data_IF_978683038792
#
_entry.id   IF_978683038792
#
_cell.length_a   1.000
_cell.length_b   1.000
_cell.length_c   1.000
_cell.angle_alpha   90.00
_cell.angle_beta   90.00
_cell.angle_gamma   90.00
#
_symmetry.space_group_name_H-M   'P 1'
#
loop_
_entity.id
_entity.type
_entity.pdbx_description
1 polymer ?
#
# COMPACT_ATOMS: atom_id res chain seq x y z
N UNK A 1 -39.38 49.67 -39.94
CA UNK A 1 -39.21 50.85 -40.67
C UNK A 1 -37.54 50.77 -41.26
N UNK A 2 -37.48 49.96 -42.56
CA UNK A 2 -38.26 49.89 -43.69
C UNK A 2 -37.71 49.17 -44.61
N UNK A 3 -37.93 48.69 -45.35
CA UNK A 3 -37.65 48.39 -47.23
C UNK A 3 -36.31 48.03 -47.67
N UNK A 4 -36.53 46.90 -47.78
CA UNK A 4 -36.71 46.33 -49.39
C UNK A 4 -35.84 47.32 -50.47
N UNK A 5 -35.41 46.59 -51.33
CA UNK A 5 -35.48 45.90 -53.18
C UNK A 5 -34.33 45.63 -53.49
N UNK A 6 -34.05 44.21 -53.83
CA UNK A 6 -33.28 43.73 -54.72
C UNK A 6 -33.40 44.78 -56.54
N UNK A 7 -32.69 44.04 -57.47
CA UNK A 7 -32.23 43.01 -58.09
C UNK A 7 -31.09 43.76 -59.25
N UNK A 8 -30.14 42.88 -59.95
CA UNK A 8 -30.09 42.99 -61.53
C UNK A 8 -29.18 43.40 -62.32
N UNK A 9 -28.14 42.66 -62.33
CA UNK A 9 -27.80 42.45 -64.09
C UNK A 9 -26.33 43.37 -64.64
N UNK A 10 -25.07 42.17 -64.94
CA UNK A 10 -24.10 42.82 -66.23
C UNK A 10 -24.43 43.12 -67.77
N UNK A 11 -23.23 43.20 -68.34
CA UNK A 11 -22.36 42.70 -68.61
C UNK A 11 -21.17 43.95 -69.78
N UNK A 12 -19.77 43.49 -69.79
CA UNK A 12 -18.78 43.67 -71.05
C UNK A 12 -18.20 44.68 -71.14
N UNK A 13 -17.10 44.11 -71.46
CA UNK A 13 -15.54 44.21 -71.32
C UNK A 13 -15.33 45.10 -72.82
N UNK A 14 -14.20 45.95 -72.34
CA UNK A 14 -13.05 45.67 -73.98
C UNK A 14 -11.95 47.12 -73.79
N UNK A 15 -10.56 46.51 -73.61
CA UNK A 15 -9.17 46.94 -74.60
C UNK A 15 -9.08 48.64 -73.78
N UNK A 16 -7.72 48.96 -73.37
CA UNK A 16 -7.05 50.58 -73.83
C UNK A 16 -5.91 49.45 -73.02
N UNK A 17 -4.74 49.27 -73.76
CA UNK A 17 -3.50 49.95 -74.54
C UNK A 17 -2.45 50.88 -74.08
N UNK A 18 -1.56 50.11 -73.15
CA UNK A 18 -0.27 50.73 -73.27
C UNK A 18 0.67 51.31 -74.36
N UNK A 19 0.97 52.25 -74.55
CA UNK A 19 1.67 53.19 -75.93
C UNK A 19 3.09 52.20 -76.17
N UNK A 20 3.43 52.10 -77.10
CA UNK A 20 4.46 51.31 -78.26
C UNK A 20 5.30 52.35 -77.80
N UNK A 21 6.78 51.77 -77.50
CA UNK A 21 8.07 52.41 -78.21
C UNK A 21 8.52 51.18 -79.46
N UNK A 22 8.53 52.00 -80.46
CA UNK A 22 9.08 51.72 -82.10
C UNK A 22 10.72 51.50 -82.02
N UNK A 23 10.80 50.05 -82.47
CA UNK A 23 11.84 50.51 -83.56
C UNK A 23 12.14 49.19 -84.42
N UNK A 24 11.84 49.09 -85.42
CA UNK A 24 12.51 49.09 -86.62
C UNK A 24 13.19 47.53 -86.37
N UNK A 25 12.46 46.68 -87.00
CA UNK A 25 13.23 45.51 -87.32
C UNK A 25 13.87 45.42 -88.83
N UNK A 26 14.75 45.23 -89.20
CA UNK A 26 15.88 45.43 -90.64
C UNK A 26 16.19 44.40 -90.67
N UNK A 27 15.99 43.03 -91.58
CA UNK A 27 16.56 41.85 -92.25
C UNK A 27 15.92 40.61 -91.91
N UNK A 28 15.36 39.84 -92.61
CA UNK A 28 15.15 38.47 -92.42
C UNK A 28 16.52 37.66 -92.13
N UNK A 29 15.96 36.47 -91.71
CA UNK A 29 16.78 35.19 -90.88
C UNK A 29 17.96 35.32 -89.92
N UNK A 30 16.76 34.92 -88.75
CA UNK A 30 17.39 34.66 -87.39
C UNK A 30 16.57 33.53 -86.42
N UNK A 31 16.56 32.40 -87.44
CA UNK A 31 16.33 31.07 -86.98
C UNK A 31 17.28 30.59 -86.15
N UNK A 32 17.25 29.85 -84.84
CA UNK A 32 17.93 29.17 -84.09
C UNK A 32 19.31 29.14 -83.31
N UNK A 33 19.28 29.07 -81.89
CA UNK A 33 20.18 29.13 -80.87
C UNK A 33 19.88 30.36 -79.57
N UNK A 34 19.18 29.74 -78.79
CA UNK A 34 19.44 30.24 -77.29
C UNK A 34 18.67 28.89 -76.54
N UNK A 35 19.08 27.90 -76.35
CA UNK A 35 18.44 26.86 -75.74
C UNK A 35 19.31 26.58 -74.20
N UNK A 36 18.36 26.36 -73.12
CA UNK A 36 18.76 26.16 -72.36
C UNK A 36 19.02 27.31 -70.68
N UNK A 37 17.36 27.36 -70.10
CA UNK A 37 17.73 27.22 -68.64
C UNK A 37 16.12 27.06 -68.31
N UNK A 38 15.68 25.56 -68.31
CA UNK A 38 15.87 25.01 -66.99
C UNK A 38 14.55 25.36 -65.76
N UNK A 39 14.00 24.05 -65.63
CA UNK A 39 12.68 24.49 -63.92
C UNK A 39 11.56 24.91 -64.68
N UNK A 40 10.92 24.16 -65.41
CA UNK A 40 9.71 23.68 -65.10
C UNK A 40 9.53 22.60 -63.91
N UNK A 41 9.15 23.43 -62.60
CA UNK A 41 9.16 22.48 -61.77
C UNK A 41 8.96 23.49 -60.02
N UNK A 42 7.67 23.18 -59.33
CA UNK A 42 7.67 23.51 -58.27
C UNK A 42 7.03 25.14 -57.83
N UNK A 43 6.24 25.57 -56.77
CA UNK A 43 5.79 26.67 -56.30
C UNK A 43 5.06 27.69 -57.11
N UNK A 44 3.53 28.56 -56.29
CA UNK A 44 3.11 28.34 -55.16
C UNK A 44 1.56 28.26 -54.91
N UNK A 45 1.00 27.80 -54.18
CA UNK A 45 -0.56 27.53 -53.46
C UNK A 45 -0.85 28.67 -52.55
N UNK A 46 -1.96 30.22 -52.94
CA UNK A 46 -1.99 30.81 -51.60
C UNK A 46 -3.83 30.89 -51.75
N UNK A 47 -4.56 30.63 -51.22
CA UNK A 47 -4.58 30.49 -49.43
C UNK A 47 -6.26 30.32 -49.31
N UNK A 48 -7.11 29.31 -49.21
CA UNK A 48 -8.47 29.26 -48.86
C UNK A 48 -8.24 27.92 -47.54
N UNK A 49 -7.60 28.27 -46.14
CA UNK A 49 -7.12 27.72 -45.41
C UNK A 49 -8.52 27.17 -45.12
N UNK A 50 -8.77 26.13 -45.60
CA UNK A 50 -10.28 25.29 -44.93
C UNK A 50 -8.85 24.26 -43.54
N UNK A 51 -9.53 25.18 -42.37
CA UNK A 51 -9.15 23.93 -41.35
C UNK A 51 -9.96 23.14 -41.41
N UNK A 52 -9.85 21.80 -42.11
CA UNK A 52 -10.19 20.79 -41.32
C UNK A 52 -9.32 19.95 -39.79
N UNK A 53 -10.07 20.96 -38.51
CA UNK A 53 -9.84 20.28 -37.45
C UNK A 53 -10.12 18.89 -37.22
N UNK A 54 -8.66 18.28 -37.63
CA UNK A 54 -8.68 16.78 -37.29
C UNK A 54 -8.18 16.67 -35.73
N UNK A 55 -9.18 16.11 -34.98
CA UNK A 55 -8.87 15.60 -33.67
C UNK A 55 -9.73 14.69 -33.73
N UNK A 56 -8.41 13.49 -33.25
CA UNK A 56 -8.91 12.13 -32.66
C UNK A 56 -8.79 12.04 -31.00
N UNK A 57 -9.32 11.50 -30.17
CA UNK A 57 -8.94 11.23 -28.92
C UNK A 57 -9.40 9.94 -28.96
N UNK A 58 -8.42 9.12 -27.78
CA UNK A 58 -8.14 8.39 -27.66
C UNK A 58 -8.36 7.97 -26.04
N UNK A 59 -9.07 7.21 -25.05
CA UNK A 59 -9.23 7.12 -24.06
C UNK A 59 -9.27 5.38 -23.56
N UNK A 60 -8.17 4.89 -22.20
CA UNK A 60 -7.96 3.50 -21.73
C UNK A 60 -8.28 4.13 -20.55
N UNK A 61 -8.87 2.81 -19.63
CA UNK A 61 -9.52 3.19 -17.78
C UNK A 61 -8.49 1.85 -17.76
N UNK A 62 -7.99 2.23 -16.38
CA UNK A 62 -7.09 1.03 -15.81
C UNK A 62 -7.81 1.28 -14.12
N UNK A 63 -8.63 -0.12 -13.43
CA UNK A 63 -9.15 -0.54 -12.31
C UNK A 63 -7.77 -0.46 -11.11
N UNK A 64 -7.27 0.61 -10.18
CA UNK A 64 -6.47 0.60 -9.32
C UNK A 64 -6.99 0.54 -7.99
N UNK A 65 -6.86 -1.12 -7.33
CA UNK A 65 -7.42 -1.03 -6.40
C UNK A 65 -6.05 -0.97 -5.08
N UNK A 66 -6.01 -0.52 -3.79
CA UNK A 66 -4.95 -0.53 -2.86
C UNK A 66 -5.01 -1.76 -1.75
N UNK A 67 -4.04 -2.54 -1.49
CA UNK A 67 -4.04 -3.79 -0.54
C UNK A 67 -4.19 -2.76 0.73
N UNK A 68 -5.01 -4.13 1.64
CA UNK A 68 -5.44 -3.39 3.22
C UNK A 68 -4.54 -4.91 4.13
N UNK A 69 -3.80 -3.88 5.25
CA UNK A 69 -3.11 -4.61 6.52
C UNK A 69 -3.99 -4.40 7.23
N UNK A 70 -4.03 -5.97 7.95
CA UNK A 70 -4.73 -5.72 9.61
C UNK A 70 -4.50 -7.32 10.11
N UNK A 71 -3.86 -6.90 11.47
CA UNK A 71 -3.78 -8.35 11.89
C UNK A 71 -4.98 -8.16 13.27
N UNK A 72 -5.41 -9.36 13.39
CA UNK A 72 -6.71 -9.45 14.53
C UNK A 72 -6.44 -10.30 15.21
N UNK A 73 -6.85 -10.13 16.25
CA UNK A 73 -6.79 -11.52 17.72
C UNK A 73 -8.25 -11.95 17.82
N UNK A 74 -8.58 -13.68 17.62
CA UNK A 74 -9.67 -13.78 17.83
C UNK A 74 -10.52 -13.30 19.22
N UNK A 75 -12.29 -13.25 19.00
CA UNK A 75 -12.96 -13.20 19.76
C UNK A 75 -12.53 -13.48 21.26
N UNK A 76 -13.34 -12.87 22.24
CA UNK A 76 -12.75 -12.72 23.47
C UNK A 76 -13.21 -14.82 23.95
N UNK A 77 -12.49 -15.07 24.44
CA UNK A 77 -12.88 -16.46 25.25
C UNK A 77 -11.75 -17.26 24.80
N UNK A 78 -11.84 -18.83 24.04
CA UNK A 78 -10.74 -19.52 24.49
C UNK A 78 -9.92 -19.09 22.77
N UNK A 79 -10.45 -18.58 21.78
CA UNK A 79 -9.50 -18.14 21.25
C UNK A 79 -8.47 -16.90 21.30
N UNK A 80 -9.27 -16.43 22.54
CA UNK A 80 -8.52 -14.62 23.28
C UNK A 80 -8.68 -15.19 24.67
N UNK A 81 -7.79 -15.08 25.49
CA UNK A 81 -8.07 -15.01 26.86
C UNK A 81 -6.94 -13.38 27.48
N UNK A 82 -6.51 -13.22 26.50
CA UNK A 82 -5.06 -11.90 27.35
C UNK A 82 -5.97 -11.31 28.08
N UNK A 83 -7.17 -11.11 27.92
CA UNK A 83 -8.19 -9.80 28.90
C UNK A 83 -8.47 -10.71 30.41
N UNK A 84 -8.16 -12.07 30.66
CA UNK A 84 -8.26 -12.60 32.23
C UNK A 84 -7.36 -12.49 32.95
N UNK A 85 -7.26 -11.90 34.00
CA UNK A 85 -6.31 -11.29 34.99
C UNK A 85 -5.89 -12.58 35.77
N UNK A 86 -4.88 -12.18 36.12
CA UNK A 86 -4.05 -13.54 37.02
C UNK A 86 -3.81 -12.24 38.50
N UNK A 87 -4.04 -13.08 39.48
CA UNK A 87 -4.00 -12.30 40.91
C UNK A 87 -3.04 -13.78 41.61
N UNK A 88 -2.86 -13.01 42.90
CA UNK A 88 -2.22 -14.22 43.79
C UNK A 88 -0.91 -14.81 43.28
N UNK A 89 -0.27 -14.04 42.93
CA UNK A 89 1.09 -15.04 42.12
C UNK A 89 1.98 -15.20 43.01
N UNK A 90 2.92 -16.13 43.28
CA UNK A 90 4.22 -16.04 44.01
C UNK A 90 5.12 -16.55 43.46
N UNK A 91 6.32 -16.34 43.70
CA UNK A 91 7.91 -16.52 43.15
C UNK A 91 7.91 -18.41 42.80
N UNK A 92 7.86 -17.92 41.43
CA UNK A 92 7.85 -18.98 40.59
C UNK A 92 6.50 -19.97 39.79
N UNK A 93 5.73 -19.25 40.53
CA UNK A 93 4.24 -18.95 39.37
C UNK A 93 4.28 -18.66 38.13
N UNK A 94 3.37 -19.52 37.29
CA UNK A 94 3.76 -19.37 35.81
C UNK A 94 1.71 -19.62 35.54
N UNK A 95 1.63 -17.88 34.54
CA UNK A 95 0.45 -17.75 33.79
C UNK A 95 0.14 -17.92 32.55
N UNK A 96 -0.53 -18.99 31.56
CA UNK A 96 -0.55 -19.14 30.65
C UNK A 96 -1.88 -18.70 30.30
N UNK A 97 -1.87 -18.02 28.89
CA UNK A 97 -3.15 -17.47 27.92
C UNK A 97 -3.10 -17.68 26.52
N UNK A 98 -4.05 -18.47 26.03
CA UNK A 98 -4.28 -18.19 24.51
C UNK A 98 -4.35 -17.54 23.76
N UNK A 99 -3.96 -17.20 22.64
CA UNK A 99 -4.78 -15.74 21.81
C UNK A 99 -4.63 -16.50 20.22
N UNK A 100 -5.25 -16.41 19.12
CA UNK A 100 -5.09 -16.83 17.66
C UNK A 100 -4.90 -15.50 16.97
N UNK A 101 -4.07 -15.47 16.65
CA UNK A 101 -3.09 -13.87 16.29
C UNK A 101 -3.95 -14.40 14.26
N UNK A 102 -4.16 -13.59 13.80
CA UNK A 102 -4.61 -13.61 11.94
C UNK A 102 -4.60 -12.69 11.38
N UNK A 103 -3.97 -12.53 10.11
CA UNK A 103 -3.95 -11.55 9.34
C UNK A 103 -5.19 -11.75 8.36
N UNK A 104 -5.73 -10.42 8.56
CA UNK A 104 -7.07 -10.28 7.98
C UNK A 104 -6.97 -9.42 6.94
N UNK A 105 -5.92 -8.90 6.17
CA UNK A 105 -5.83 -7.91 5.02
C UNK A 105 -5.81 -8.81 4.29
N UNK A 106 -5.59 -8.45 3.03
CA UNK A 106 -5.52 -8.60 1.68
C UNK A 106 -3.84 -8.86 1.19
N UNK A 107 -2.62 -8.52 1.90
CA UNK A 107 -1.55 -8.04 1.85
C UNK A 107 -0.77 -9.15 2.96
N UNK A 108 0.28 -9.76 2.01
CA UNK A 108 1.75 -10.15 2.94
C UNK A 108 2.20 -9.20 3.78
N UNK A 109 2.56 -9.20 4.92
CA UNK A 109 3.32 -8.60 6.15
C UNK A 109 4.98 -8.68 5.85
N UNK A 110 5.99 -8.00 6.53
CA UNK A 110 7.04 -8.05 6.20
C UNK A 110 7.53 -8.95 8.01
N UNK A 111 7.07 -8.45 8.51
CA UNK A 111 6.75 -8.66 9.69
C UNK A 111 5.86 -8.31 10.87
N UNK A 112 5.80 -9.19 12.05
CA UNK A 112 4.04 -8.88 13.16
C UNK A 112 5.64 -8.91 14.21
N UNK A 113 5.11 -7.15 14.89
CA UNK A 113 6.09 -7.31 16.20
C UNK A 113 4.83 -7.24 17.23
N UNK A 114 5.37 -7.65 18.81
CA UNK A 114 4.72 -7.50 19.80
C UNK A 114 5.14 -6.44 20.50
N UNK A 115 4.11 -5.42 21.27
CA UNK A 115 4.66 -4.36 22.21
C UNK A 115 3.28 -4.26 23.09
N UNK A 116 4.38 -4.81 24.81
CA UNK A 116 4.01 -4.64 26.04
C UNK A 116 3.94 -3.39 26.43
N UNK A 117 3.26 -2.82 27.39
CA UNK A 117 3.15 -2.08 28.28
C UNK A 117 2.16 -2.13 29.41
N UNK A 118 2.62 -1.96 30.93
CA UNK A 118 1.95 -1.96 32.07
C UNK A 118 1.51 -0.71 32.56
N UNK A 119 0.36 -0.74 32.72
CA UNK A 119 -0.64 0.47 34.01
C UNK A 119 -1.75 -0.04 34.41
N UNK A 120 -1.73 -0.20 35.44
CA UNK A 120 -0.77 0.36 36.82
C UNK A 120 0.45 -0.42 36.27
N UNK A 121 1.30 -0.34 36.67
CA UNK A 121 2.67 -0.27 36.94
C UNK A 121 3.36 -0.78 38.17
N UNK A 122 4.29 -1.73 38.84
CA UNK A 122 4.82 -2.06 39.52
C UNK A 122 6.28 -2.33 39.71
N UNK A 123 6.77 -2.40 40.53
CA UNK A 123 7.79 -3.87 40.59
C UNK A 123 8.18 -5.12 39.54
N UNK A 124 6.84 -5.64 40.05
CA UNK A 124 6.75 -7.28 38.75
C UNK A 124 6.65 -6.73 37.02
N UNK A 125 6.65 -5.48 37.11
CA UNK A 125 6.59 -5.51 35.28
C UNK A 125 8.64 -4.74 35.15
N UNK A 126 8.71 -3.69 36.07
CA UNK A 126 10.19 -2.95 36.41
C UNK A 126 11.08 -3.84 36.18
N UNK A 127 11.14 -4.64 36.94
CA UNK A 127 12.28 -4.89 37.65
C UNK A 127 12.66 -6.34 36.36
N UNK A 128 13.53 -5.86 35.58
CA UNK A 128 13.88 -7.23 34.01
C UNK A 128 14.09 -8.51 34.74
N UNK A 129 14.97 -8.85 36.13
CA UNK A 129 15.12 -10.06 36.03
C UNK A 129 14.41 -10.86 36.84
N UNK A 130 14.18 -10.21 37.81
CA UNK A 130 13.20 -10.59 39.23
C UNK A 130 11.86 -10.45 38.90
N UNK A 131 11.23 -9.54 38.15
CA UNK A 131 9.92 -9.23 37.39
C UNK A 131 9.78 -10.71 36.47
N UNK A 132 8.18 -10.28 36.53
CA UNK A 132 7.44 -10.68 35.22
C UNK A 132 8.15 -11.08 33.84
N UNK A 133 8.86 -12.58 33.53
CA UNK A 133 9.21 -13.14 32.18
C UNK A 133 8.23 -13.43 31.51
N UNK A 134 8.20 -13.16 30.17
CA UNK A 134 7.13 -13.61 29.50
C UNK A 134 7.77 -14.06 27.94
N UNK A 135 7.26 -15.20 27.52
CA UNK A 135 7.30 -16.46 26.34
C UNK A 135 6.44 -16.02 25.59
N UNK A 136 6.65 -16.20 24.43
CA UNK A 136 5.64 -16.67 23.36
C UNK A 136 5.29 -18.19 22.23
N UNK A 137 4.66 -19.25 22.30
CA UNK A 137 4.66 -20.30 21.44
C UNK A 137 3.84 -20.12 20.96
N UNK A 138 3.88 -20.55 19.49
CA UNK A 138 2.76 -20.96 18.69
C UNK A 138 2.57 -22.60 18.83
N UNK A 139 1.54 -22.87 18.85
CA UNK A 139 1.05 -24.40 18.70
C UNK A 139 0.45 -24.71 16.63
N UNK A 140 0.67 -25.71 15.92
CA UNK A 140 0.47 -25.43 14.66
C UNK A 140 -0.76 -26.04 14.29
N UNK A 141 -1.80 -26.19 15.35
CA UNK A 141 -2.99 -26.37 15.60
C UNK A 141 -3.75 -25.72 16.97
N UNK A 142 -5.00 -25.52 17.10
CA UNK A 142 -5.27 -24.79 18.10
C UNK A 142 -4.91 -25.91 19.34
N UNK A 143 -4.44 -25.04 20.42
CA UNK A 143 -4.26 -24.99 21.68
C UNK A 143 -5.27 -25.86 22.25
N UNK A 144 -5.31 -27.27 23.01
CA UNK A 144 -6.11 -27.94 23.64
C UNK A 144 -6.04 -27.06 25.47
N UNK A 145 -7.23 -26.55 25.66
CA UNK A 145 -7.13 -25.68 27.25
C UNK A 145 -7.93 -26.64 28.13
N UNK A 146 -7.24 -26.55 28.96
CA UNK A 146 -7.78 -27.13 30.56
C UNK A 146 -7.79 -26.09 31.45
N UNK A 147 -8.29 -26.63 32.88
CA UNK A 147 -8.24 -26.01 33.95
C UNK A 147 -9.65 -24.84 33.82
N UNK A 148 -9.60 -23.86 35.15
CA UNK A 148 -11.03 -23.20 35.08
C UNK A 148 -10.05 -21.35 35.34
N UNK A 149 -10.97 -20.40 35.06
CA UNK A 149 -10.49 -19.35 35.43
C UNK A 149 -9.91 -19.07 36.73
N UNK A 150 -9.07 -18.17 37.32
CA UNK A 150 -7.76 -17.89 36.05
C UNK A 150 -7.13 -18.63 36.09
N UNK A 151 -7.02 -20.02 36.27
CA UNK A 151 -5.55 -20.79 36.03
C UNK A 151 -5.65 -21.80 35.15
N UNK A 152 -5.64 -21.32 33.62
CA UNK A 152 -5.79 -22.10 32.51
C UNK A 152 -4.37 -22.96 32.16
N UNK A 153 -3.81 -24.27 31.63
CA UNK A 153 -3.18 -24.93 31.11
C UNK A 153 -3.47 -25.15 29.60
N UNK A 154 -2.41 -25.17 28.90
CA UNK A 154 -2.69 -25.52 27.36
C UNK A 154 -1.74 -26.56 27.15
N UNK A 155 -1.82 -27.29 26.29
CA UNK A 155 -1.57 -28.66 25.39
C UNK A 155 -1.48 -28.36 23.99
N UNK A 156 -0.64 -28.97 23.01
CA UNK A 156 0.00 -28.69 22.19
C UNK A 156 0.14 -30.26 21.45
N UNK A 157 -0.69 -30.67 20.61
CA UNK A 157 -1.18 -31.71 20.06
C UNK A 157 -0.09 -31.84 18.57
N UNK A 158 0.22 -30.51 18.38
CA UNK A 158 0.99 -30.08 17.01
C UNK A 158 2.32 -29.82 17.27
N UNK A 159 2.85 -29.21 16.33
CA UNK A 159 4.48 -28.76 16.59
C UNK A 159 4.24 -27.39 17.36
N UNK A 160 5.32 -27.40 18.46
CA UNK A 160 5.43 -26.29 19.17
C UNK A 160 6.47 -25.26 18.92
N UNK A 161 6.54 -24.15 18.34
CA UNK A 161 7.35 -23.50 17.89
C UNK A 161 7.51 -22.17 18.58
N UNK A 162 9.17 -21.81 19.16
CA UNK A 162 9.10 -21.13 20.06
C UNK A 162 9.09 -19.26 19.30
N UNK A 163 8.04 -18.43 19.20
CA UNK A 163 7.88 -17.24 18.57
C UNK A 163 8.41 -16.39 19.64
N UNK A 164 8.80 -15.92 20.37
CA UNK A 164 9.55 -14.91 21.10
C UNK A 164 9.98 -15.86 22.03
N UNK A 165 11.45 -15.25 22.59
CA UNK A 165 12.11 -16.09 23.25
C UNK A 165 11.78 -15.05 24.61
N UNK A 166 12.01 -16.34 25.87
CA UNK A 166 11.87 -15.88 27.16
C UNK A 166 12.66 -14.42 27.76
N UNK A 167 12.08 -13.25 27.98
CA UNK A 167 12.14 -12.00 28.48
C UNK A 167 11.08 -11.27 29.27
N UNK A 168 11.84 -10.18 29.86
CA UNK A 168 11.21 -9.29 30.74
C UNK A 168 10.06 -8.68 30.06
N UNK A 169 8.93 -8.88 30.88
CA UNK A 169 7.68 -8.90 30.34
C UNK A 169 6.93 -7.62 29.55
N UNK A 170 7.42 -6.45 29.96
CA UNK A 170 7.52 -5.16 29.11
C UNK A 170 8.76 -4.96 28.17
N UNK A 171 8.40 -4.59 26.86
CA UNK A 171 9.07 -4.23 25.90
C UNK A 171 8.32 -3.66 24.65
N UNK A 172 8.94 -3.11 23.72
CA UNK A 172 8.51 -2.44 22.62
C UNK A 172 9.06 -3.22 21.24
N UNK A 173 8.01 -3.25 20.34
CA UNK A 173 8.55 -3.44 18.92
C UNK A 173 9.27 -5.18 18.63
N UNK A 174 8.91 -5.88 19.67
CA UNK A 174 9.53 -7.66 20.08
C UNK A 174 9.00 -8.39 18.75
N UNK A 175 9.93 -8.47 17.94
CA UNK A 175 10.13 -9.19 16.78
C UNK A 175 9.26 -10.29 16.91
N UNK A 176 7.88 -11.16 16.52
CA UNK A 176 8.00 -12.61 16.58
C UNK A 176 8.68 -13.18 15.25
N UNK A 177 8.92 -14.13 15.34
CA UNK A 177 9.64 -15.19 14.44
C UNK A 177 8.60 -16.71 14.36
N UNK A 178 8.80 -16.46 12.97
CA UNK A 178 8.11 -18.02 12.44
C UNK A 178 6.53 -18.02 12.22
N UNK A 179 6.13 -16.82 12.15
CA UNK A 179 4.52 -16.78 12.37
C UNK A 179 3.80 -16.74 11.01
N UNK A 180 2.85 -17.97 10.58
CA UNK A 180 2.23 -18.08 9.44
C UNK A 180 1.33 -16.54 9.03
N UNK A 181 0.81 -16.01 10.07
CA UNK A 181 0.02 -14.68 10.21
C UNK A 181 0.60 -13.65 9.26
N UNK A 182 2.39 -14.04 8.95
CA UNK A 182 2.85 -12.72 7.85
C UNK A 182 2.23 -12.68 6.74
N UNK A 183 1.25 -14.13 6.34
CA UNK A 183 0.34 -14.58 5.25
C UNK A 183 -0.86 -13.83 5.09
N UNK A 184 -1.17 -13.17 4.18
CA UNK A 184 -2.78 -12.89 3.97
C UNK A 184 -3.53 -14.12 4.23
N UNK A 185 -4.19 -13.91 4.81
CA UNK A 185 -5.35 -14.90 5.39
C UNK A 185 -4.81 -15.77 6.35
N UNK A 186 -3.47 -16.07 7.09
CA UNK A 186 -3.06 -17.04 7.98
C UNK A 186 -3.55 -16.38 9.14
N UNK A 187 -3.02 -17.26 10.06
CA UNK A 187 -3.11 -16.95 11.55
C UNK A 187 -2.25 -18.29 12.30
N UNK A 188 -2.00 -17.87 13.54
CA UNK A 188 -1.24 -18.88 14.20
C UNK A 188 -1.69 -18.63 15.84
N UNK A 189 -1.86 -20.13 16.50
CA UNK A 189 -2.63 -20.40 17.85
C UNK A 189 -1.08 -19.96 18.81
N UNK A 190 -1.29 -18.91 19.49
CA UNK A 190 -0.63 -18.73 20.34
C UNK A 190 -0.74 -18.91 21.59
N UNK A 191 0.35 -19.27 22.54
CA UNK A 191 0.21 -19.38 23.84
C UNK A 191 1.07 -18.15 24.39
N UNK A 192 0.75 -17.32 24.98
CA UNK A 192 1.51 -16.06 26.20
C UNK A 192 1.78 -17.19 27.38
N UNK A 193 3.12 -17.17 28.04
CA UNK A 193 3.47 -17.79 29.39
C UNK A 193 4.25 -16.39 30.34
N UNK A 194 3.47 -16.01 30.91
CA UNK A 194 4.19 -15.60 32.28
C UNK A 194 4.64 -15.82 33.22
N UNK A 195 5.68 -15.78 33.55
CA UNK A 195 6.58 -16.17 34.83
C UNK A 195 6.65 -15.29 35.85
N UNK A 196 6.27 -15.09 36.88
CA UNK A 196 7.40 -14.65 38.48
C UNK A 196 8.19 -15.68 38.60
N UNK A 197 9.57 -15.12 38.23
CA UNK A 197 10.73 -16.01 38.60
C UNK A 197 10.85 -16.48 40.48
N UNK A 198 11.44 -17.52 40.89
CA UNK A 198 11.71 -18.21 41.74
C UNK A 198 12.33 -16.90 42.54
N UNK A 199 13.34 -16.21 41.76
CA UNK A 199 14.19 -15.24 42.52
C UNK A 199 13.70 -14.22 43.24
N UNK A 200 12.13 -13.63 42.59
CA UNK A 200 11.86 -12.72 43.16
C UNK A 200 11.16 -12.99 44.69
N UNK A 201 11.77 -11.36 45.40
CA UNK A 201 11.74 -11.45 46.79
C UNK A 201 10.34 -11.15 48.01
N UNK A 202 11.08 -10.70 48.98
CA UNK A 202 9.47 -10.21 49.37
C UNK A 202 9.49 -8.92 49.49
N UNK A 203 9.59 -8.24 48.70
CA UNK A 203 9.52 -6.62 47.98
C UNK A 203 8.52 -6.70 46.85
N UNK A 204 8.41 -8.09 46.19
CA UNK A 204 7.18 -8.05 45.27
C UNK A 204 6.25 -8.46 45.66
N UNK A 205 5.76 -8.96 46.92
CA UNK A 205 4.50 -8.87 47.79
C UNK A 205 3.53 -8.17 47.89
N UNK A 206 2.62 -8.16 47.31
CA UNK A 206 1.13 -7.40 47.27
C UNK A 206 1.16 -6.46 46.08
N UNK A 207 2.00 -6.56 45.35
CA UNK A 207 2.05 -6.01 44.09
C UNK A 207 1.01 -6.10 43.07
N UNK A 208 0.54 -5.27 41.98
CA UNK A 208 -0.37 -5.56 40.99
C UNK A 208 0.11 -4.74 39.86
N UNK A 209 -0.01 -5.53 38.75
CA UNK A 209 0.46 -4.38 37.41
C UNK A 209 -0.55 -5.17 36.20
N UNK A 210 -1.24 -4.42 35.26
CA UNK A 210 -1.68 -4.44 33.84
C UNK A 210 -1.09 -4.48 32.93
N UNK A 211 -0.58 -5.86 32.53
CA UNK A 211 0.06 -5.57 31.18
C UNK A 211 -1.02 -5.66 30.01
N UNK A 212 -1.04 -4.82 29.04
CA UNK A 212 -1.51 -4.70 28.18
C UNK A 212 -0.60 -5.15 26.97
N UNK A 213 -1.37 -5.69 25.46
CA UNK A 213 -0.37 -6.87 24.75
C UNK A 213 -1.24 -5.62 23.06
N UNK A 214 0.22 -5.28 22.81
CA UNK A 214 -0.55 -4.62 20.99
C UNK A 214 0.31 -5.45 20.31
N UNK A 215 -0.58 -5.72 18.75
CA UNK A 215 0.20 -6.70 18.02
C UNK A 215 0.18 -6.07 16.42
N UNK A 216 1.61 -5.40 16.03
CA UNK A 216 1.80 -4.61 15.05
C UNK A 216 2.17 -5.53 13.52
N UNK A 217 1.46 -5.59 12.82
CA UNK A 217 1.45 -5.93 11.59
C UNK A 217 2.57 -4.97 10.66
N UNK A 218 3.71 -5.31 9.83
CA UNK A 218 4.21 -4.44 8.99
C UNK A 218 4.10 -4.79 7.76
N UNK A 219 3.55 -3.31 6.36
CA UNK A 219 3.37 -4.06 5.34
C UNK A 219 4.72 -4.63 4.29
N UNK A 220 5.08 -5.01 3.49
CA UNK A 220 6.01 -5.98 2.92
C UNK A 220 7.03 -4.22 1.96
N UNK A 221 7.66 -4.40 1.44
CA UNK A 221 8.12 -3.41 0.51
C UNK A 221 7.34 -3.21 -0.61
N UNK A 222 7.23 -1.89 -0.90
CA UNK A 222 6.40 -1.73 -2.45
C UNK A 222 7.50 -2.69 -3.73
N UNK A 223 6.49 -2.78 -4.62
CA UNK A 223 6.88 -3.98 -5.99
C UNK A 223 5.95 -2.91 -7.15
N UNK A 224 6.72 -2.85 -8.11
CA UNK A 224 5.90 -2.68 -9.46
C UNK A 224 5.39 -3.82 -9.49
N UNK A 225 4.04 -3.33 -10.28
CA UNK A 225 2.52 -4.02 -11.15
C UNK A 225 3.06 -4.00 -12.45
#
# INVERSE_FOLDING_TARGET
MGLANSPQAAPAGHHERITIMGLNLKSTTGKVLASTALVAAAASVAGLGTYGAFTSTTSASETVASGTVNVALGATGAANRLSVAASGLVAGDTVQRAVTLSNTGNQNLSAITLTTAASPSSKLDTDTVNGLQLTVDACSVPWTEAGTSPAFTYTCSGTVTQVLAPRAAVGANMALAGLNSVTSAAADNLRVTVTLPSSADNTFQGLSSTVGFSFTGTQRTATSK
#
